data_IF_323200466287
#
_entry.id   IF_323200466287
#
_cell.length_a   1.000
_cell.length_b   1.000
_cell.length_c   1.000
_cell.angle_alpha   90.00
_cell.angle_beta   90.00
_cell.angle_gamma   90.00
#
_symmetry.space_group_name_H-M   'P 1'
#
loop_
_entity.id
_entity.type
_entity.pdbx_description
1 polymer ?
#
# COMPACT_ATOMS: atom_id res chain seq x y z
N UNK A 1 9.51 47.06 -26.65
CA UNK A 1 9.22 46.72 -26.01
C UNK A 1 7.80 45.89 -26.32
N UNK A 2 7.94 44.34 -26.22
CA UNK A 2 7.58 43.32 -26.17
C UNK A 2 7.95 42.09 -25.41
N UNK A 3 8.61 42.01 -24.56
CA UNK A 3 8.80 41.11 -23.66
C UNK A 3 8.26 40.47 -22.24
N UNK A 4 7.28 41.64 -21.09
CA UNK A 4 6.64 41.12 -20.62
C UNK A 4 5.76 40.14 -20.83
N UNK A 5 5.02 39.78 -22.25
CA UNK A 5 4.10 39.52 -22.32
C UNK A 5 4.11 38.10 -22.55
N UNK A 6 4.96 37.36 -22.69
CA UNK A 6 5.05 36.63 -22.80
C UNK A 6 5.66 35.68 -22.31
N UNK A 7 6.61 36.15 -20.80
CA UNK A 7 6.85 35.47 -19.27
C UNK A 7 5.31 34.77 -18.84
N UNK A 8 4.15 36.12 -18.50
CA UNK A 8 2.79 35.97 -18.08
C UNK A 8 2.45 34.05 -18.21
N UNK A 9 2.03 34.06 -19.78
CA UNK A 9 1.41 32.85 -20.38
C UNK A 9 2.51 31.20 -19.88
N UNK A 10 4.00 31.82 -20.02
CA UNK A 10 4.77 30.59 -20.20
C UNK A 10 4.95 29.93 -18.26
N UNK A 11 4.45 31.07 -17.54
CA UNK A 11 4.61 30.31 -15.81
C UNK A 11 3.58 29.16 -15.57
N UNK A 12 1.82 29.45 -16.16
CA UNK A 12 0.86 28.42 -15.89
C UNK A 12 1.56 27.40 -16.70
N UNK A 13 2.41 27.21 -17.78
CA UNK A 13 2.59 26.31 -18.75
C UNK A 13 3.56 25.24 -17.94
N UNK A 14 4.66 25.89 -17.72
CA UNK A 14 5.74 25.21 -16.84
C UNK A 14 5.37 24.90 -15.68
N UNK A 15 4.56 25.30 -14.84
CA UNK A 15 3.89 24.44 -14.16
C UNK A 15 3.15 23.41 -14.09
N UNK A 16 2.29 23.24 -15.26
CA UNK A 16 1.36 22.28 -15.64
C UNK A 16 2.50 21.22 -16.49
N UNK A 17 3.60 21.40 -17.03
CA UNK A 17 4.76 20.41 -17.50
C UNK A 17 5.34 19.93 -15.95
N UNK A 18 6.06 20.81 -15.08
CA UNK A 18 6.81 20.14 -14.11
C UNK A 18 5.81 19.50 -13.29
N UNK A 19 4.63 19.79 -13.31
CA UNK A 19 3.57 18.62 -12.41
C UNK A 19 3.41 17.74 -13.24
N UNK A 20 3.38 17.16 -14.47
CA UNK A 20 3.37 16.20 -15.63
C UNK A 20 4.73 15.02 -15.06
N UNK A 21 5.97 16.21 -14.95
CA UNK A 21 7.36 15.52 -15.60
C UNK A 21 7.12 14.89 -13.62
N UNK A 22 6.65 15.23 -12.72
CA UNK A 22 6.70 15.09 -11.25
C UNK A 22 5.87 13.90 -11.18
N UNK A 23 4.62 13.64 -11.62
CA UNK A 23 4.08 12.19 -11.79
C UNK A 23 4.69 10.87 -12.24
N UNK A 24 5.36 11.39 -13.42
CA UNK A 24 5.57 10.77 -14.34
C UNK A 24 7.18 10.04 -13.20
N UNK A 25 7.85 10.77 -12.71
CA UNK A 25 9.18 10.60 -12.00
C UNK A 25 8.23 9.56 -10.71
N UNK A 26 7.71 10.50 -10.47
CA UNK A 26 6.63 9.60 -8.92
C UNK A 26 6.38 8.15 -9.47
N UNK A 27 5.72 7.79 -10.44
CA UNK A 27 4.82 6.69 -10.81
C UNK A 27 6.29 5.48 -11.62
N UNK A 28 7.36 5.90 -11.90
CA UNK A 28 8.76 5.45 -11.93
C UNK A 28 9.23 4.90 -11.36
N UNK A 29 9.32 5.68 -10.02
CA UNK A 29 9.55 5.52 -8.22
C UNK A 29 9.02 4.35 -7.64
N UNK A 30 7.70 3.94 -8.06
CA UNK A 30 7.06 2.91 -7.54
C UNK A 30 6.91 1.54 -8.30
N UNK A 31 7.01 1.74 -9.41
CA UNK A 31 7.09 0.10 -10.17
C UNK A 31 7.95 -0.82 -9.56
N UNK A 32 8.99 -0.49 -8.91
CA UNK A 32 9.87 -1.74 -8.08
C UNK A 32 9.15 -1.69 -6.98
N UNK A 33 8.07 -0.94 -6.15
CA UNK A 33 7.39 -1.36 -5.19
C UNK A 33 6.51 -2.25 -5.16
N UNK A 34 7.14 -3.26 -3.45
CA UNK A 34 6.24 -4.31 -3.07
C UNK A 34 5.18 -3.86 -2.74
N UNK A 35 3.89 -4.37 -3.17
CA UNK A 35 2.56 -4.09 -2.77
C UNK A 35 2.09 -4.46 -1.64
N UNK A 36 1.09 -3.61 -0.85
CA UNK A 36 0.47 -3.86 0.58
C UNK A 36 -0.97 -4.35 0.49
N UNK A 37 -1.21 -5.14 1.38
CA UNK A 37 -2.40 -5.67 0.98
C UNK A 37 -3.40 -5.80 2.74
N UNK A 38 -4.29 -5.08 2.59
CA UNK A 38 -5.41 -4.87 4.22
C UNK A 38 -6.48 -5.82 3.55
N UNK A 39 -6.71 -6.81 4.63
CA UNK A 39 -8.18 -7.57 4.59
C UNK A 39 -8.52 -7.78 5.53
N UNK A 40 -10.16 -7.50 6.08
CA UNK A 40 -11.00 -8.05 7.44
C UNK A 40 -10.99 -9.44 7.25
N UNK A 41 -10.89 -9.62 8.34
CA UNK A 41 -11.23 -11.22 9.20
C UNK A 41 -12.04 -10.98 10.12
N UNK A 42 -12.32 -12.30 10.76
CA UNK A 42 -13.27 -12.28 11.59
C UNK A 42 -12.85 -11.98 13.20
N UNK A 43 -11.15 -11.92 13.10
CA UNK A 43 -10.86 -11.43 14.38
C UNK A 43 -10.17 -9.32 14.44
N UNK A 44 -11.21 -8.96 13.37
CA UNK A 44 -10.03 -7.77 12.99
C UNK A 44 -9.92 -7.47 11.42
N UNK A 45 -8.74 -7.20 11.68
CA UNK A 45 -7.54 -6.30 10.21
C UNK A 45 -6.58 -7.37 9.84
N UNK A 46 -5.93 -7.70 8.95
CA UNK A 46 -4.60 -8.08 8.38
C UNK A 46 -3.85 -7.47 7.81
N UNK A 47 -2.95 -7.20 7.70
CA UNK A 47 -1.81 -6.95 6.65
C UNK A 47 -0.53 -7.40 5.93
N UNK A 48 -0.83 -7.79 4.66
CA UNK A 48 0.50 -8.16 4.37
C UNK A 48 1.51 -7.63 3.15
N UNK A 49 2.62 -7.73 3.74
CA UNK A 49 3.32 -6.89 2.66
C UNK A 49 4.83 -8.17 2.38
N UNK A 50 5.75 -7.66 1.34
CA UNK A 50 7.24 -8.17 1.05
C UNK A 50 8.07 -6.64 1.74
N UNK A 51 9.19 -6.87 2.34
CA UNK A 51 9.76 -5.95 2.30
C UNK A 51 11.18 -6.87 2.20
N UNK A 52 12.36 -5.59 1.82
CA UNK A 52 13.73 -5.57 1.56
C UNK A 52 15.29 -5.67 2.87
N UNK A 53 14.41 -5.58 3.92
CA UNK A 53 15.30 -5.57 4.94
C UNK A 53 14.64 -4.32 5.59
N UNK A 54 13.84 -2.63 5.52
CA UNK A 54 13.40 -2.30 5.74
C UNK A 54 11.80 -2.60 6.16
N UNK A 55 11.53 -2.51 7.46
CA UNK A 55 9.87 -2.59 7.36
C UNK A 55 8.96 -1.89 6.90
N UNK A 56 7.77 -2.32 6.81
CA UNK A 56 6.13 -1.19 5.72
C UNK A 56 5.57 -1.16 6.28
N UNK A 57 5.19 -2.58 7.79
CA UNK A 57 4.18 -2.19 8.66
C UNK A 57 4.63 -1.58 10.00
N UNK A 58 3.81 -0.81 10.24
CA UNK A 58 3.77 -0.68 11.98
C UNK A 58 2.57 -0.13 12.56
N UNK A 59 2.95 -0.31 13.81
CA UNK A 59 1.71 0.11 14.59
C UNK A 59 1.63 2.14 14.79
N UNK A 60 0.54 2.73 14.62
CA UNK A 60 0.30 3.99 14.98
C UNK A 60 -0.10 4.34 16.10
N UNK A 61 -1.31 3.60 16.77
CA UNK A 61 -2.08 3.82 17.89
C UNK A 61 -2.72 2.58 17.87
N UNK A 62 -3.19 2.30 19.12
CA UNK A 62 -4.50 1.42 20.11
C UNK A 62 -4.87 0.66 18.98
N UNK A 63 -5.41 1.44 18.09
CA UNK A 63 -6.39 0.41 16.78
C UNK A 63 -6.01 0.89 15.14
N UNK A 64 -4.52 1.55 15.38
CA UNK A 64 -4.40 1.91 14.14
C UNK A 64 -3.04 1.35 13.71
N UNK A 65 -3.10 0.74 12.10
CA UNK A 65 -1.82 -0.03 11.94
C UNK A 65 -1.64 0.80 11.00
N UNK A 66 -0.33 1.10 10.60
CA UNK A 66 0.06 2.13 9.11
C UNK A 66 0.98 0.60 8.20
N UNK A 67 0.22 0.42 6.59
CA UNK A 67 1.64 -0.05 5.58
C UNK A 67 1.91 0.83 4.78
N UNK A 68 2.77 0.39 4.25
CA UNK A 68 3.30 1.80 3.23
C UNK A 68 4.56 1.15 2.34
N UNK A 69 4.80 2.12 0.84
CA UNK A 69 5.17 1.28 0.10
C UNK A 69 5.99 2.69 -0.38
N UNK A 70 7.23 2.63 -1.05
CA UNK A 70 8.24 4.18 -1.70
C UNK A 70 9.65 4.13 -0.65
N UNK A 71 9.80 5.36 -0.65
CA UNK A 71 11.42 5.84 -0.04
C UNK A 71 11.01 5.56 1.31
N UNK A 72 11.78 4.46 1.76
CA UNK A 72 11.76 4.36 3.40
C UNK A 72 12.34 5.14 4.62
N UNK A 73 12.80 6.42 3.89
CA UNK A 73 12.93 7.79 4.86
C UNK A 73 11.56 8.81 4.87
N UNK A 74 10.99 8.94 3.60
CA UNK A 74 9.97 9.45 3.44
C UNK A 74 8.50 9.06 4.20
N UNK A 75 8.58 7.22 4.04
CA UNK A 75 7.65 6.48 4.88
C UNK A 75 7.77 7.02 6.48
N UNK A 76 8.93 6.92 6.78
CA UNK A 76 9.59 6.68 8.42
C UNK A 76 9.02 8.08 9.02
N UNK A 77 9.33 9.41 7.83
CA UNK A 77 8.83 11.00 8.31
C UNK A 77 7.23 11.14 8.82
N UNK A 78 6.45 10.11 7.17
CA UNK A 78 5.25 10.14 7.93
C UNK A 78 4.90 9.18 9.15
N UNK A 79 5.28 8.33 9.18
CA UNK A 79 5.01 7.44 10.46
C UNK A 79 5.24 8.22 11.81
N UNK A 80 6.25 8.98 12.03
CA UNK A 80 6.73 9.91 12.09
C UNK A 80 5.25 11.36 13.34
N UNK A 81 5.06 11.52 11.95
CA UNK A 81 3.93 13.18 12.10
C UNK A 81 2.64 12.10 12.22
N UNK A 82 2.60 11.00 11.97
CA UNK A 82 0.88 10.19 12.21
C UNK A 82 1.37 9.29 13.96
N UNK A 83 2.09 9.09 14.28
CA UNK A 83 2.61 9.22 15.80
C UNK A 83 2.14 10.53 16.41
N UNK A 84 3.02 11.40 16.23
CA UNK A 84 2.96 12.38 16.80
C UNK A 84 1.46 13.15 16.90
N UNK A 85 0.68 13.13 15.79
CA UNK A 85 -0.47 13.32 15.53
C UNK A 85 -1.78 12.73 16.39
N UNK A 86 -1.43 11.49 16.43
CA UNK A 86 -2.04 10.20 17.34
C UNK A 86 -2.18 10.35 18.87
N UNK A 87 -0.81 10.81 19.42
CA UNK A 87 -0.15 10.97 20.96
C UNK A 87 -1.29 12.24 20.93
N UNK A 88 -0.98 13.57 20.32
CA UNK A 88 -1.64 14.92 20.65
C UNK A 88 -3.39 14.79 20.67
N UNK A 89 -3.56 14.14 19.91
CA UNK A 89 -5.07 14.08 19.58
C UNK A 89 -5.88 13.10 20.91
N UNK A 90 -5.29 11.97 21.14
CA UNK A 90 -5.59 11.28 22.28
C UNK A 90 -5.22 11.81 23.53
N UNK A 91 -4.06 12.44 24.11
CA UNK A 91 -3.57 13.53 25.20
C UNK A 91 -5.00 14.87 24.94
N UNK A 92 -4.97 15.83 23.96
CA UNK A 92 -6.24 16.60 23.96
C UNK A 92 -7.27 16.14 24.52
N UNK A 93 -7.95 14.59 24.00
CA UNK A 93 -9.36 14.67 23.79
C UNK A 93 -9.33 12.97 24.75
N UNK A 94 -9.50 12.05 23.80
CA UNK A 94 -9.32 10.32 24.59
C UNK A 94 -8.57 9.68 23.46
N UNK A 95 -7.90 8.59 23.77
CA UNK A 95 -7.32 7.68 23.25
C UNK A 95 -8.45 6.97 22.54
N UNK A 96 -10.11 7.09 22.43
CA UNK A 96 -11.42 6.32 21.65
C UNK A 96 -11.87 7.45 20.95
N UNK A 97 -10.95 8.88 20.50
CA UNK A 97 -11.23 9.84 19.55
C UNK A 97 -10.56 9.91 18.65
N UNK A 98 -9.18 9.04 18.98
CA UNK A 98 -8.03 8.82 17.92
C UNK A 98 -8.44 7.80 16.58
N UNK A 99 -8.54 8.43 15.17
CA UNK A 99 -9.63 7.72 14.17
C UNK A 99 -8.40 8.13 13.22
N UNK A 100 -8.23 6.74 12.50
CA UNK A 100 -7.40 6.56 10.90
C UNK A 100 -8.01 8.28 10.22
N UNK A 101 -9.27 8.05 9.84
CA UNK A 101 -10.10 8.77 8.76
C UNK A 101 -9.60 10.02 9.43
N UNK A 102 -9.49 10.69 10.46
CA UNK A 102 -9.40 11.79 11.27
C UNK A 102 -7.77 12.15 10.62
N UNK A 103 -6.81 11.62 11.37
CA UNK A 103 -5.28 11.52 11.08
C UNK A 103 -4.68 11.51 9.38
N UNK A 104 -5.61 11.03 8.50
CA UNK A 104 -5.57 11.05 7.32
C UNK A 104 -6.12 12.28 6.68
N UNK A 105 -7.18 12.54 6.95
CA UNK A 105 -8.32 13.22 5.80
C UNK A 105 -7.76 14.87 6.48
N UNK A 106 -7.62 15.12 7.88
CA UNK A 106 -7.23 16.53 8.41
C UNK A 106 -5.69 16.87 8.24
N UNK A 107 -4.95 15.48 8.90
CA UNK A 107 -3.32 15.64 9.16
C UNK A 107 -2.46 15.29 7.49
N UNK A 108 -2.33 13.82 7.51
CA UNK A 108 -1.25 13.67 6.57
C UNK A 108 -1.57 13.93 4.88
N UNK A 109 -3.03 13.32 4.78
CA UNK A 109 -3.42 14.13 3.35
C UNK A 109 -3.17 15.54 2.62
N UNK A 110 -3.53 16.48 3.55
CA UNK A 110 -3.16 17.79 3.24
C UNK A 110 -1.60 17.97 2.81
N UNK A 111 -0.36 17.51 4.02
CA UNK A 111 0.70 17.51 3.99
C UNK A 111 1.68 16.85 2.61
N UNK A 112 0.76 15.70 2.29
CA UNK A 112 1.53 15.29 1.14
C UNK A 112 0.92 15.63 -0.04
N UNK A 113 -0.25 16.29 -0.36
CA UNK A 113 -0.45 17.08 -1.40
C UNK A 113 0.13 18.45 -1.36
N UNK A 114 0.37 18.97 -0.18
CA UNK A 114 1.36 20.37 -0.15
C UNK A 114 2.72 20.19 -0.98
N UNK A 115 3.10 18.83 -0.60
CA UNK A 115 4.63 18.73 -0.49
C UNK A 115 4.85 18.33 -2.19
N UNK A 116 3.65 17.71 -2.70
CA UNK A 116 3.45 17.07 -4.15
C UNK A 116 3.48 18.95 -5.07
N UNK A 117 2.47 19.49 -4.62
CA UNK A 117 2.69 20.85 -5.67
C UNK A 117 3.48 21.83 -5.49
N UNK A 118 4.07 21.77 -4.31
CA UNK A 118 5.72 22.58 -4.02
C UNK A 118 6.71 22.11 -4.90
N UNK A 119 6.54 22.26 -6.20
CA UNK A 119 7.57 21.69 -7.24
C UNK A 119 8.74 21.91 -7.46
N UNK A 120 9.37 23.15 -6.51
CA UNK A 120 10.44 23.45 -6.07
C UNK A 120 11.33 22.68 -4.90
N UNK A 121 10.32 21.89 -4.25
CA UNK A 121 10.58 21.16 -3.14
C UNK A 121 10.89 19.57 -4.00
N UNK A 122 11.35 18.44 -2.92
CA UNK A 122 11.37 17.17 -3.55
C UNK A 122 10.00 16.89 -3.10
N UNK A 123 9.27 15.76 -3.91
CA UNK A 123 8.07 15.51 -3.43
C UNK A 123 8.10 14.16 -2.05
N UNK A 124 7.26 13.78 -1.48
CA UNK A 124 7.46 12.24 -1.10
C UNK A 124 7.38 11.43 -1.78
N UNK A 125 8.33 10.32 -1.93
CA UNK A 125 8.08 9.35 -2.33
C UNK A 125 7.16 8.19 -1.44
N UNK A 126 5.88 8.28 -1.29
CA UNK A 126 5.56 7.24 -0.37
C UNK A 126 4.18 7.32 -0.98
N UNK A 127 3.36 6.07 -0.91
CA UNK A 127 1.63 5.61 -0.60
C UNK A 127 1.70 4.75 0.49
N UNK A 128 0.93 5.22 1.07
CA UNK A 128 0.11 4.92 2.24
C UNK A 128 -1.18 4.25 2.73
N UNK A 129 -1.41 3.11 3.89
CA UNK A 129 -2.40 2.27 4.11
C UNK A 129 -2.73 2.72 5.44
N UNK A 130 -3.50 3.16 5.90
CA UNK A 130 -4.06 3.15 7.28
C UNK A 130 -5.23 2.51 7.26
N UNK A 131 -5.01 1.38 8.44
CA UNK A 131 -5.82 0.44 9.06
C UNK A 131 -6.59 0.49 9.99
N UNK A 132 -7.64 0.77 10.33
CA UNK A 132 -8.42 1.39 11.52
C UNK A 132 -9.44 0.13 12.02
N UNK A 133 -9.22 -0.18 13.21
CA UNK A 133 -9.83 -1.50 14.07
C UNK A 133 -11.20 -0.29 14.73
N UNK A 134 -12.60 -0.94 13.81
CA UNK A 134 -13.59 -0.39 14.80
C UNK A 134 -13.57 -1.06 15.82
N UNK A 135 -14.77 -1.05 16.37
CA UNK A 135 -15.56 -1.51 18.16
C UNK A 135 -15.79 -3.21 17.23
N UNK A 136 -17.27 -2.72 16.26
CA UNK A 136 -17.42 -3.68 15.25
C UNK A 136 -17.44 -4.07 14.28
N UNK A 137 -16.95 -5.15 13.09
CA UNK A 137 -16.50 -5.14 11.70
C UNK A 137 -16.82 -4.28 11.26
N UNK A 138 -18.15 -4.00 11.07
CA UNK A 138 -18.86 -2.61 10.26
C UNK A 138 -17.91 -1.47 10.10
N UNK A 139 -17.49 -1.28 11.70
CA UNK A 139 -16.66 -0.07 11.10
C UNK A 139 -15.05 -0.07 11.26
N UNK A 140 -14.83 -1.31 11.02
CA UNK A 140 -13.42 -1.60 9.94
C UNK A 140 -13.34 -0.16 9.15
N UNK A 141 -12.12 0.56 9.14
CA UNK A 141 -11.92 1.61 7.90
C UNK A 141 -10.49 0.91 7.22
N UNK A 142 -10.40 1.44 5.92
CA UNK A 142 -9.31 1.44 4.94
C UNK A 142 -9.18 2.09 4.54
N UNK A 143 -8.10 3.19 4.82
CA UNK A 143 -7.43 4.51 4.50
C UNK A 143 -5.83 4.50 3.74
N UNK A 144 -6.25 4.32 2.04
CA UNK A 144 -5.15 4.72 1.03
C UNK A 144 -4.94 6.12 1.17
N UNK A 145 -3.16 6.64 0.98
CA UNK A 145 -3.10 7.87 0.11
C UNK A 145 -2.07 7.79 -0.67
N UNK A 146 -2.20 8.41 -1.91
CA UNK A 146 -1.76 8.47 -3.13
C UNK A 146 -0.26 9.53 -2.69
N UNK A 147 0.76 9.32 -3.75
CA UNK A 147 1.61 10.50 -3.68
C UNK A 147 1.30 12.00 -3.69
N UNK A 148 0.02 12.11 -4.26
CA UNK A 148 0.03 13.46 -5.38
C UNK A 148 -1.39 13.66 -3.68
N UNK A 149 -1.60 13.28 -2.48
CA UNK A 149 -1.83 13.96 -1.49
C UNK A 149 -4.00 12.97 -1.64
N UNK A 150 -3.94 12.53 -3.03
CA UNK A 150 -5.58 12.01 -3.07
C UNK A 150 -5.85 10.68 -2.05
N UNK A 151 -6.16 10.49 -1.35
CA UNK A 151 -6.77 9.37 -0.78
C UNK A 151 -8.45 8.71 -1.07
N UNK A 152 -8.63 7.34 -0.57
CA UNK A 152 -9.51 7.23 -0.38
C UNK A 152 -10.12 5.72 0.87
N UNK A 153 -11.34 5.83 1.32
CA UNK A 153 -11.88 5.45 2.15
C UNK A 153 -12.51 4.06 1.76
N UNK A 154 -11.85 2.70 2.33
CA UNK A 154 -12.46 1.32 2.21
C UNK A 154 -12.79 0.56 2.83
N UNK A 155 -13.96 -0.53 3.14
CA UNK A 155 -14.33 -1.48 4.33
C UNK A 155 -13.81 -2.83 3.33
N UNK A 156 -13.74 -3.71 3.92
CA UNK A 156 -13.09 -5.21 3.58
C UNK A 156 -11.98 -5.11 3.05
N UNK A 157 -11.42 -4.44 2.07
CA UNK A 157 -10.26 -4.67 1.46
C UNK A 157 -9.54 -3.45 1.09
N UNK A 158 -8.41 -3.51 0.88
CA UNK A 158 -7.93 -2.29 0.65
C UNK A 158 -5.78 -2.50 0.03
N UNK A 159 -5.73 -1.98 -1.14
CA UNK A 159 -4.37 -2.27 -1.70
C UNK A 159 -3.59 -1.40 -1.80
N UNK A 160 -2.24 -0.92 -1.75
CA UNK A 160 -1.31 -0.24 -2.21
C UNK A 160 -0.52 -1.36 -3.75
N UNK A 161 -0.52 -1.05 -4.49
CA UNK A 161 0.18 -1.30 -5.62
C UNK A 161 1.24 -0.30 -6.62
N UNK A 162 1.95 -0.91 -7.75
CA UNK A 162 3.40 -0.16 -7.92
C UNK A 162 2.47 0.54 -9.16
N UNK A 163 1.18 0.06 -9.58
CA UNK A 163 0.75 0.95 -11.26
C UNK A 163 -0.80 0.47 -10.50
N UNK A 164 -1.32 1.58 -11.07
CA UNK A 164 -3.38 1.65 -11.00
C UNK A 164 -3.58 0.52 -11.70
N UNK A 165 -3.16 0.27 -12.64
CA UNK A 165 -3.51 -1.15 -13.05
C UNK A 165 -3.63 -2.44 -12.50
N UNK A 166 -2.61 -2.85 -11.61
CA UNK A 166 -2.32 -3.74 -10.96
C UNK A 166 -2.74 -3.57 -9.74
N UNK A 167 -3.64 -2.67 -9.08
CA UNK A 167 -4.49 -1.64 -7.82
C UNK A 167 -5.74 -2.81 -8.11
N UNK A 168 -6.31 -2.07 -9.10
CA UNK A 168 -7.51 -2.87 -9.86
C UNK A 168 -7.35 -4.19 -9.94
N UNK A 169 -6.69 -4.67 -10.29
CA UNK A 169 -6.30 -6.01 -10.89
C UNK A 169 -6.72 -6.86 -9.13
N UNK A 170 -6.08 -6.27 -8.41
CA UNK A 170 -5.96 -6.87 -7.10
C UNK A 170 -6.74 -7.29 -6.31
N UNK A 171 -7.62 -5.52 -6.41
CA UNK A 171 -9.07 -5.49 -5.46
C UNK A 171 -9.58 -6.32 -6.47
N UNK A 172 -9.81 -6.11 -7.67
CA UNK A 172 -11.18 -7.13 -8.25
C UNK A 172 -10.97 -8.63 -8.00
N UNK A 173 -9.83 -8.90 -8.02
CA UNK A 173 -9.44 -10.37 -7.12
C UNK A 173 -10.04 -10.92 -5.64
N UNK A 174 -9.39 -9.35 -5.11
CA UNK A 174 -10.34 -9.82 -3.65
C UNK A 174 -11.52 -9.70 -3.61
N UNK A 175 -12.16 -8.68 -4.54
CA UNK A 175 -13.86 -8.66 -3.94
C UNK A 175 -14.32 -9.93 -4.99
N UNK A 176 -13.80 -10.50 -5.94
CA UNK A 176 -14.42 -11.92 -6.10
C UNK A 176 -14.07 -12.86 -5.07
N UNK A 177 -12.80 -12.93 -4.27
CA UNK A 177 -12.93 -14.33 -3.83
C UNK A 177 -13.06 -14.02 -2.56
N UNK A 178 -13.77 -13.27 -1.55
CA UNK A 178 -13.76 -12.97 -0.36
C UNK A 178 -15.26 -13.42 0.34
N UNK A 179 -15.30 -13.91 0.82
CA UNK A 179 -16.76 -14.43 1.05
C UNK A 179 -16.94 -13.55 2.62
N UNK A 180 -18.00 -14.35 2.69
CA UNK A 180 -18.79 -13.02 4.55
C UNK A 180 -17.75 -13.37 5.45
N UNK A 181 -17.16 -14.19 6.08
CA UNK A 181 -16.65 -14.85 6.79
C UNK A 181 -15.01 -15.61 6.52
N UNK A 182 -14.14 -14.75 6.97
CA UNK A 182 -12.37 -15.16 6.61
C UNK A 182 -12.17 -15.63 8.18
N UNK A 183 -11.68 -16.73 8.24
CA UNK A 183 -10.51 -16.85 9.00
C UNK A 183 -9.25 -16.39 9.02
N UNK A 184 -8.75 -16.14 9.81
CA UNK A 184 -7.30 -15.92 9.78
C UNK A 184 -6.02 -16.11 8.91
N UNK A 185 -6.15 -17.66 8.32
CA UNK A 185 -5.66 -18.61 7.74
C UNK A 185 -6.25 -18.41 6.29
N UNK A 186 -7.24 -18.06 6.11
CA UNK A 186 -7.84 -18.25 4.96
C UNK A 186 -7.75 -16.19 4.24
N UNK A 187 -7.69 -15.79 4.99
CA UNK A 187 -7.26 -14.28 4.65
C UNK A 187 -6.01 -13.89 4.65
N UNK A 188 -5.02 -14.90 5.14
CA UNK A 188 -3.26 -14.49 4.56
C UNK A 188 -3.36 -15.50 3.06
N UNK A 189 -4.16 -16.58 3.35
CA UNK A 189 -3.49 -17.37 1.80
C UNK A 189 -4.43 -16.16 0.58
N UNK A 190 -5.26 -15.62 0.78
CA UNK A 190 -5.92 -14.80 0.27
C UNK A 190 -5.12 -13.68 -0.16
N UNK A 191 -4.59 -12.62 0.74
CA UNK A 191 -3.96 -11.71 0.54
C UNK A 191 -2.55 -12.10 -0.01
N UNK A 192 -1.63 -12.93 0.23
CA UNK A 192 -0.69 -13.52 -0.46
C UNK A 192 -1.18 -13.88 -2.09
N UNK A 193 -1.75 -14.19 -2.11
CA UNK A 193 -2.38 -14.42 -3.60
C UNK A 193 -2.70 -13.26 -4.44
N UNK A 194 -3.93 -12.26 -3.61
CA UNK A 194 -3.73 -10.55 -4.02
C UNK A 194 -2.12 -9.90 -4.76
N UNK A 195 -1.55 -10.07 -3.16
CA UNK A 195 -0.02 -9.84 -3.32
C UNK A 195 1.06 -10.32 -4.60
N UNK A 196 0.66 -11.54 -4.64
CA UNK A 196 1.73 -12.25 -5.94
C UNK A 196 1.10 -11.52 -7.03
N UNK A 197 -0.43 -11.28 -7.32
CA UNK A 197 -0.92 -11.13 -8.87
C UNK A 197 -0.66 -9.56 -8.94
N UNK A 198 -0.22 -8.80 -8.02
CA UNK A 198 0.51 -7.13 -7.91
C UNK A 198 2.21 -6.57 -8.41
N UNK A 199 2.40 -8.45 -7.65
CA UNK A 199 3.85 -8.59 -7.98
C UNK A 199 4.42 -8.90 -9.23
N UNK A 200 3.53 -9.60 -9.63
CA UNK A 200 3.40 -10.31 -11.18
C UNK A 200 3.47 -9.40 -12.20
N UNK A 201 2.50 -8.79 -11.98
CA UNK A 201 2.43 -7.58 -12.84
C UNK A 201 2.89 -6.54 -13.20
N UNK A 202 3.46 -5.76 -12.22
CA UNK A 202 4.90 -5.42 -11.97
C UNK A 202 5.98 -6.08 -13.06
N UNK A 203 6.27 -7.31 -13.19
CA UNK A 203 7.53 -8.41 -13.99
C UNK A 203 7.08 -8.05 -15.57
N UNK A 204 6.37 -8.20 -15.91
CA UNK A 204 5.19 -8.34 -17.21
C UNK A 204 5.15 -6.98 -17.63
N UNK A 205 5.08 -5.53 -16.47
CA UNK A 205 5.42 -4.77 -17.77
C UNK A 205 6.92 -4.01 -17.58
N UNK A 206 7.64 -4.66 -16.83
CA UNK A 206 9.04 -4.78 -16.91
C UNK A 206 9.29 -5.31 -18.23
N UNK A 207 9.05 -6.44 -18.58
CA UNK A 207 9.73 -7.48 -19.63
C UNK A 207 8.65 -6.52 -21.49
N UNK A 208 7.34 -6.16 -20.84
CA UNK A 208 7.12 -5.84 -22.02
C UNK A 208 7.68 -4.06 -23.03
N UNK A 209 8.36 -3.58 -21.58
CA UNK A 209 8.80 -2.23 -22.06
C UNK A 209 10.01 -2.55 -22.68
N UNK A 210 10.63 -3.91 -22.29
CA UNK A 210 12.01 -4.24 -22.70
C UNK A 210 12.03 -4.53 -24.45
N UNK A 211 11.31 -4.97 -24.17
CA UNK A 211 10.94 -6.09 -25.37
C UNK A 211 10.57 -4.73 -26.49
N UNK A 212 9.41 -3.69 -26.41
CA UNK A 212 8.91 -2.83 -26.77
C UNK A 212 10.18 -1.22 -27.21
N UNK A 213 11.98 -1.72 -26.47
CA UNK A 213 12.95 -0.57 -26.86
C UNK A 213 13.51 -1.64 -27.90
N UNK A 214 13.45 -2.87 -28.00
CA UNK A 214 14.00 -3.74 -28.84
C UNK A 214 13.23 -4.16 -30.48
N UNK A 215 12.14 -3.64 -29.98
CA UNK A 215 11.22 -3.86 -31.01
C UNK A 215 10.36 -2.68 -31.80
N UNK A 216 11.04 -1.65 -32.16
CA UNK A 216 10.52 -0.31 -32.44
C UNK A 216 9.91 -0.16 -33.73
N UNK A 217 8.74 -1.42 -34.17
CA UNK A 217 7.68 -0.80 -35.28
C UNK A 217 6.48 -2.08 -34.72
N UNK A 218 5.54 -1.98 -33.98
CA UNK A 218 4.02 -2.05 -34.42
C UNK A 218 3.12 -2.27 -33.12
N UNK A 219 2.86 -1.44 -33.35
CA UNK A 219 1.24 -1.03 -31.98
C UNK A 219 0.26 -2.34 -32.38
N UNK A 220 0.12 -2.80 -30.78
CA UNK A 220 -1.18 -3.30 -31.12
C UNK A 220 -1.37 -3.90 -29.17
N UNK A 221 -2.89 -2.69 -28.91
CA UNK A 221 -3.71 -3.64 -27.69
C UNK A 221 -2.95 -4.09 -26.57
N UNK A 222 -3.56 -3.54 -25.57
CA UNK A 222 -2.74 -3.68 -24.47
C UNK A 222 -3.89 -4.78 -24.04
N UNK A 223 -3.15 -6.37 -24.07
CA UNK A 223 -3.75 -7.51 -23.63
C UNK A 223 -3.87 -7.10 -21.91
N UNK A 224 -5.67 -7.77 -21.66
CA UNK A 224 -5.91 -7.24 -20.26
C UNK A 224 -5.16 -9.08 -19.75
N UNK A 225 -4.26 -8.98 -19.29
CA UNK A 225 -3.41 -9.87 -18.65
C UNK A 225 -3.88 -10.41 -17.58
N UNK A 226 -4.65 -11.80 -17.88
CA UNK A 226 -5.38 -13.09 -17.41
C UNK A 226 -4.80 -12.74 -16.09
N UNK A 227 -5.84 -12.82 -14.78
CA UNK A 227 -5.10 -13.36 -13.47
C UNK A 227 -4.47 -14.43 -13.52
N UNK A 228 -3.15 -15.45 -12.96
CA UNK A 228 -2.49 -16.44 -12.76
C UNK A 228 -3.98 -17.07 -12.43
N UNK A 229 -3.40 -18.89 -12.49
CA UNK A 229 -4.12 -19.47 -11.39
C UNK A 229 -3.57 -19.69 -10.36
N UNK A 230 -4.07 -20.28 -9.48
CA UNK A 230 -3.96 -19.90 -7.92
C UNK A 230 -2.13 -20.79 -7.69
N UNK A 231 -2.00 -21.92 -8.13
CA UNK A 231 -0.57 -22.68 -8.55
C UNK A 231 0.25 -22.08 -8.66
N UNK A 232 0.25 -21.36 -9.65
CA UNK A 232 1.02 -20.42 -10.27
C UNK A 232 1.34 -19.10 -9.07
N UNK A 233 0.21 -18.38 -8.69
CA UNK A 233 0.68 -17.38 -7.80
C UNK A 233 1.01 -18.03 -6.23
N UNK A 234 0.98 -18.66 -5.69
CA UNK A 234 1.87 -19.47 -4.71
C UNK A 234 3.24 -20.06 -5.32
N UNK A 235 3.40 -20.40 -6.25
CA UNK A 235 4.44 -20.42 -6.94
C UNK A 235 5.35 -19.74 -6.54
N UNK A 236 4.71 -18.13 -7.09
CA UNK A 236 5.37 -17.41 -7.03
C UNK A 236 5.87 -16.43 -5.94
N UNK A 237 4.92 -16.88 -4.77
CA UNK A 237 4.90 -16.97 -3.33
C UNK A 237 5.89 -17.52 -2.68
N UNK A 238 6.56 -18.63 -3.31
CA UNK A 238 7.81 -19.21 -3.09
C UNK A 238 9.12 -18.84 -2.84
N UNK A 239 8.80 -18.14 -4.25
CA UNK A 239 9.97 -17.52 -4.89
C UNK A 239 10.70 -16.56 -3.92
N UNK A 240 10.13 -15.97 -3.18
CA UNK A 240 10.10 -14.97 -2.15
C UNK A 240 11.62 -15.17 -1.53
N UNK A 241 11.69 -16.35 -1.61
CA UNK A 241 13.36 -16.55 -0.59
C UNK A 241 14.35 -15.94 -1.55
N UNK A 242 15.27 -15.01 -0.97
CA UNK A 242 16.21 -14.23 -1.78
C UNK A 242 16.40 -12.92 -0.91
N UNK A 243 16.53 -12.93 0.14
CA UNK A 243 16.87 -11.30 0.54
C UNK A 243 15.53 -10.86 0.70
N UNK A 244 14.65 -11.26 0.62
CA UNK A 244 13.16 -10.73 1.20
C UNK A 244 12.54 -11.10 2.24
N UNK A 245 11.65 -10.61 2.92
CA UNK A 245 10.65 -10.84 4.21
C UNK A 245 9.32 -10.34 4.10
N UNK A 246 9.02 -12.13 4.16
CA UNK A 246 7.33 -12.12 4.53
C UNK A 246 7.08 -11.07 5.88
N UNK A 247 6.48 -9.67 5.78
CA UNK A 247 5.89 -8.86 7.04
C UNK A 247 4.14 -9.33 6.77
N UNK A 248 3.57 -9.60 7.98
CA UNK A 248 2.36 -9.87 7.98
C UNK A 248 2.35 -9.07 9.78
N UNK A 249 1.27 -8.56 9.39
CA UNK A 249 0.72 -8.11 11.16
C UNK A 249 -1.21 -7.96 11.08
N UNK A 250 -1.39 -7.80 12.60
CA UNK A 250 -2.66 -8.08 12.29
C UNK A 250 -3.23 -6.70 13.44
N UNK A 251 -4.59 -6.26 13.04
CA UNK A 251 -4.87 -5.73 14.26
C UNK A 251 -5.98 -6.63 14.69
N UNK A 252 -6.41 -7.32 16.25
CA UNK A 252 -6.94 -8.23 16.61
C UNK A 252 -7.67 -7.27 17.71
N UNK A 253 -9.04 -7.24 17.76
CA UNK A 253 -10.12 -6.85 18.14
C UNK A 253 -9.91 -7.24 19.66
N UNK A 254 -9.93 -8.38 19.56
CA UNK A 254 -9.89 -9.54 21.01
C UNK A 254 -8.42 -9.34 21.76
N UNK A 255 -7.62 -9.13 21.30
CA UNK A 255 -6.54 -8.66 22.10
C UNK A 255 -6.30 -7.76 23.45
N UNK A 256 -5.95 -8.34 24.68
CA UNK A 256 -5.30 -7.76 25.81
C UNK A 256 -4.61 -6.66 25.54
N UNK A 257 -4.83 -5.78 26.68
CA UNK A 257 -4.02 -4.34 26.25
C UNK A 257 -5.20 -3.40 25.51
N UNK A 258 -3.67 -2.37 25.77
CA UNK A 258 -4.73 -0.89 24.90
C UNK A 258 -4.48 -1.21 23.22
N UNK A 259 -3.02 -1.86 22.79
CA UNK A 259 -2.85 -1.47 21.25
C UNK A 259 -3.20 -3.91 21.31
N UNK A 260 -4.08 -3.06 19.91
CA UNK A 260 -4.36 -4.39 19.24
C UNK A 260 -3.70 -4.54 18.08
N UNK A 261 -2.25 -3.74 17.96
CA UNK A 261 -1.36 -3.96 16.36
C UNK A 261 -0.70 -5.65 17.40
N UNK A 262 -0.32 -6.39 16.37
CA UNK A 262 0.62 -7.49 16.67
C UNK A 262 1.31 -7.98 15.51
N UNK A 263 2.40 -7.98 15.01
CA UNK A 263 3.10 -8.45 14.12
C UNK A 263 3.67 -10.07 14.42
N UNK A 264 2.91 -10.87 13.07
CA UNK A 264 3.19 -12.49 13.34
C UNK A 264 4.71 -12.51 12.84
N UNK A 265 4.82 -13.23 14.03
CA UNK A 265 6.38 -13.93 13.97
C UNK A 265 6.41 -14.53 13.22
N UNK A 266 7.92 -15.36 12.60
CA UNK A 266 7.94 -16.44 12.09
C UNK A 266 7.55 -18.11 12.29
N UNK A 267 7.39 -18.08 13.73
CA UNK A 267 6.84 -18.88 14.23
C UNK A 267 4.92 -19.36 14.08
N UNK A 268 4.44 -17.80 14.07
CA UNK A 268 2.90 -17.70 13.98
C UNK A 268 2.81 -18.26 12.47
N UNK A 269 3.79 -17.78 11.51
CA UNK A 269 3.39 -17.48 10.25
C UNK A 269 3.58 -19.35 9.56
N UNK A 270 3.95 -19.65 9.93
CA UNK A 270 4.61 -20.86 9.87
C UNK A 270 3.58 -22.14 10.48
N UNK A 271 1.98 -21.46 11.25
CA UNK A 271 1.30 -22.52 11.59
C UNK A 271 0.00 -22.02 10.98
N UNK A 272 0.16 -20.57 10.59
CA UNK A 272 -1.25 -19.97 9.39
C UNK A 272 -0.99 -20.24 8.14
N UNK A 273 0.20 -20.20 7.56
CA UNK A 273 0.75 -20.55 6.55
C UNK A 273 0.28 -22.07 5.89
N UNK A 274 -0.69 -22.04 4.62
CA UNK A 274 -1.03 -23.45 3.99
C UNK A 274 0.46 -24.49 3.93
N UNK A 275 0.65 -25.76 4.13
CA UNK A 275 2.33 -26.35 3.71
C UNK A 275 2.68 -26.08 2.66
N UNK A 276 1.75 -25.80 1.31
CA UNK A 276 2.61 -25.24 0.42
C UNK A 276 3.87 -23.99 0.49
N UNK A 277 3.28 -23.28 1.03
CA UNK A 277 4.21 -21.54 1.45
C UNK A 277 5.11 -22.00 2.55
N UNK A 278 4.65 -23.37 3.45
CA UNK A 278 5.46 -23.16 4.27
C UNK A 278 6.69 -22.86 4.34
N UNK A 279 7.91 -22.85 3.35
CA UNK A 279 9.28 -22.83 2.87
C UNK A 279 10.02 -21.49 3.32
N UNK A 280 8.47 -20.38 2.82
CA UNK A 280 8.48 -18.75 2.48
C UNK A 280 9.34 -18.42 4.03
N UNK A 281 8.71 -18.54 5.09
CA UNK A 281 9.22 -18.67 6.33
C UNK A 281 10.15 -19.75 7.14
N UNK A 282 10.91 -20.33 6.99
CA UNK A 282 11.97 -21.21 6.83
C UNK A 282 13.35 -20.84 6.89
N UNK A 283 13.66 -19.19 6.44
CA UNK A 283 15.17 -19.26 6.86
C UNK A 283 15.40 -17.95 7.74
#
# INVERSE_FOLDING_TARGET
MNHRWCAMYEEPYRWVEAVGNRRQYLDEQFKQGSPVVALAYEGGILLVTVSKGTPKLYEIYDRLALGGMGHPTDLEKLRFSLLEMAHVEGFNRSPSDVTGSRLVKYGIAPVIKQAFEEVYKAPFIVRILVAELGQKSEKDALLTINYDGTFEEMTGCAVLAATPAAQTKMTAYLKEQMPETLSLEQALDLALRAWAIGSLAHQQEESDQRVETESSASGVGAAVATIPNVDALREHVRSIAGGRTLECAVLERQAPGTSKYRSLKPADLSRLLPKALQSVVAN
#
